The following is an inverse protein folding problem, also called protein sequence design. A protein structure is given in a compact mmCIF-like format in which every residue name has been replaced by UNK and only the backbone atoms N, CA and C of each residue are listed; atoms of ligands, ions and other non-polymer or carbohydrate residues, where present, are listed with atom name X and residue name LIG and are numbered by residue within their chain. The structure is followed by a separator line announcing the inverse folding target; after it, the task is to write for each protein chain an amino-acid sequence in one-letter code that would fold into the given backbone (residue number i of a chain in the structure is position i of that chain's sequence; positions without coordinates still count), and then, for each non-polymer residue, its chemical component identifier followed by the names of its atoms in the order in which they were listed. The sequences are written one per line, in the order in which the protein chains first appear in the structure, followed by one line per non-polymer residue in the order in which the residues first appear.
data_IF_158099014536
#
_entry.id   IF_158099014536
#
_cell.length_a   1.000
_cell.length_b   1.000
_cell.length_c   1.000
_cell.angle_alpha   90.00
_cell.angle_beta   90.00
_cell.angle_gamma   90.00
#
_symmetry.space_group_name_H-M   'P 1'
#
loop_
_entity.id
_entity.type
_entity.pdbx_description
1 polymer ?
2 non-polymer ?
3 non-polymer ?
4 water ?
#
# COMPACT_ATOMS: atom_id res chain seq x y z
N UNK A 2 8.67 36.51 -21.56
CA UNK A 2 9.06 35.61 -22.68
C UNK A 2 8.11 35.80 -23.85
N UNK A 3 8.65 35.69 -25.08
CA UNK A 3 7.85 35.93 -26.26
C UNK A 3 6.85 34.80 -26.44
N UNK A 4 5.61 35.23 -26.60
CA UNK A 4 4.49 34.32 -26.63
C UNK A 4 4.34 33.63 -28.01
N UNK A 5 4.18 32.31 -28.00
CA UNK A 5 3.70 31.59 -29.21
C UNK A 5 2.52 30.79 -28.68
N UNK A 6 1.44 30.73 -29.44
CA UNK A 6 0.25 29.98 -29.04
C UNK A 6 -0.19 29.08 -30.16
N UNK A 7 -0.55 27.82 -29.84
CA UNK A 7 -1.28 26.98 -30.78
C UNK A 7 -2.52 26.56 -30.03
N UNK A 8 -3.68 27.18 -30.33
CA UNK A 8 -4.87 27.00 -29.48
C UNK A 8 -5.31 25.54 -29.52
N UNK A 9 -5.22 24.91 -30.67
CA UNK A 9 -5.61 23.51 -30.78
C UNK A 9 -4.70 22.58 -29.93
N UNK A 10 -3.40 22.84 -29.93
CA UNK A 10 -2.48 22.07 -29.11
C UNK A 10 -2.91 22.17 -27.65
N UNK A 11 -3.29 23.36 -27.20
CA UNK A 11 -3.74 23.52 -25.81
C UNK A 11 -4.98 22.66 -25.52
N UNK A 12 -5.94 22.71 -26.42
CA UNK A 12 -7.17 21.92 -26.24
C UNK A 12 -6.91 20.44 -26.29
N UNK A 13 -6.02 19.98 -27.17
CA UNK A 13 -5.66 18.60 -27.23
C UNK A 13 -5.01 18.12 -25.93
N UNK A 14 -4.10 18.94 -25.43
CA UNK A 14 -3.38 18.57 -24.19
C UNK A 14 -4.30 18.59 -22.98
N UNK A 15 -5.33 19.43 -22.99
CA UNK A 15 -6.35 19.40 -21.98
C UNK A 15 -7.05 18.04 -21.98
N UNK A 16 -7.44 17.59 -23.17
CA UNK A 16 -8.09 16.27 -23.23
C UNK A 16 -7.16 15.19 -22.75
N UNK A 17 -5.92 15.23 -23.22
CA UNK A 17 -4.92 14.26 -22.86
C UNK A 17 -4.68 14.19 -21.33
N UNK A 18 -4.60 15.33 -20.67
CA UNK A 18 -4.20 15.28 -19.26
C UNK A 18 -5.24 14.64 -18.38
N UNK A 19 -6.51 14.76 -18.76
CA UNK A 19 -7.59 14.23 -17.94
C UNK A 19 -8.12 12.92 -18.45
N UNK A 20 -7.45 12.35 -19.43
CA UNK A 20 -7.92 11.07 -19.92
C UNK A 20 -7.84 10.04 -18.79
N UNK A 21 -8.78 9.11 -18.72
CA UNK A 21 -8.77 8.19 -17.58
C UNK A 21 -7.47 7.41 -17.43
N UNK A 22 -6.97 7.26 -16.20
CA UNK A 22 -5.91 6.27 -15.93
C UNK A 22 -6.60 5.02 -15.38
N UNK A 23 -5.90 3.88 -15.43
CA UNK A 23 -6.47 2.65 -14.93
C UNK A 23 -6.79 2.84 -13.44
N UNK A 24 -7.88 2.20 -12.99
CA UNK A 24 -8.22 2.22 -11.56
C UNK A 24 -7.27 1.36 -10.74
N UNK A 25 -7.01 1.78 -9.51
CA UNK A 25 -6.20 0.93 -8.62
C UNK A 25 -6.91 -0.37 -8.33
N UNK A 26 -6.13 -1.37 -7.89
CA UNK A 26 -6.67 -2.67 -7.60
C UNK A 26 -7.54 -2.58 -6.34
N UNK A 27 -8.47 -3.55 -6.21
CA UNK A 27 -9.37 -3.58 -5.08
C UNK A 27 -9.26 -4.90 -4.28
N UNK A 28 -8.26 -5.74 -4.53
CA UNK A 28 -8.06 -6.98 -3.71
C UNK A 28 -8.06 -6.61 -2.24
N UNK A 29 -8.81 -7.35 -1.42
CA UNK A 29 -8.81 -7.12 0.04
C UNK A 29 -7.72 -7.98 0.64
N UNK A 30 -6.81 -7.37 1.44
CA UNK A 30 -5.81 -8.14 2.14
C UNK A 30 -6.43 -8.73 3.40
N UNK A 31 -6.46 -10.05 3.45
CA UNK A 31 -6.99 -10.81 4.56
C UNK A 31 -5.83 -11.23 5.44
N UNK A 32 -6.11 -11.26 6.73
CA UNK A 32 -5.13 -11.75 7.69
C UNK A 32 -4.60 -13.15 7.31
N UNK A 33 -3.30 -13.40 7.50
CA UNK A 33 -2.76 -14.72 7.14
C UNK A 33 -3.09 -15.77 8.18
N UNK A 34 -3.47 -15.31 9.38
CA UNK A 34 -3.80 -16.25 10.50
C UNK A 34 -4.52 -15.50 11.61
N UNK A 35 -4.87 -16.24 12.65
CA UNK A 35 -5.70 -15.71 13.70
C UNK A 35 -4.98 -14.93 14.77
N UNK A 36 -3.65 -14.88 14.74
CA UNK A 36 -2.95 -14.02 15.72
C UNK A 36 -3.38 -12.56 15.59
N UNK A 37 -3.51 -11.88 16.73
CA UNK A 37 -3.89 -10.47 16.75
C UNK A 37 -2.94 -9.60 15.88
N UNK A 38 -1.63 -9.89 15.97
CA UNK A 38 -0.65 -9.16 15.13
C UNK A 38 -0.94 -9.30 13.61
N UNK A 39 -1.32 -10.50 13.18
CA UNK A 39 -1.63 -10.76 11.78
C UNK A 39 -2.90 -9.99 11.40
N UNK A 40 -3.88 -9.99 12.27
CA UNK A 40 -5.15 -9.29 12.04
C UNK A 40 -4.90 -7.78 11.96
N UNK A 41 -4.00 -7.28 12.81
CA UNK A 41 -3.70 -5.87 12.83
C UNK A 41 -2.94 -5.45 11.60
N UNK A 42 -2.07 -6.30 11.07
CA UNK A 42 -1.34 -5.97 9.84
C UNK A 42 -2.31 -5.87 8.68
N UNK A 43 -3.25 -6.80 8.58
CA UNK A 43 -4.18 -6.79 7.47
C UNK A 43 -5.09 -5.57 7.59
N UNK A 44 -5.53 -5.22 8.80
CA UNK A 44 -6.35 -4.01 8.97
C UNK A 44 -5.58 -2.75 8.62
N UNK A 45 -4.28 -2.69 8.96
CA UNK A 45 -3.48 -1.54 8.60
C UNK A 45 -3.36 -1.38 7.08
N UNK A 46 -3.18 -2.51 6.37
CA UNK A 46 -3.20 -2.49 4.91
C UNK A 46 -4.55 -2.08 4.31
N UNK A 47 -5.64 -2.54 4.87
CA UNK A 47 -6.99 -2.11 4.41
C UNK A 47 -7.09 -0.58 4.48
N UNK A 48 -6.70 -0.02 5.61
CA UNK A 48 -6.78 1.41 5.85
C UNK A 48 -5.82 2.21 4.94
N UNK A 49 -4.57 1.76 4.84
CA UNK A 49 -3.61 2.39 3.90
C UNK A 49 -4.11 2.33 2.45
N UNK A 50 -4.61 1.17 2.02
CA UNK A 50 -5.05 1.01 0.60
C UNK A 50 -6.30 1.87 0.35
N UNK A 51 -7.23 1.92 1.30
CA UNK A 51 -8.39 2.80 1.18
C UNK A 51 -7.96 4.29 1.00
N UNK A 52 -7.00 4.74 1.81
CA UNK A 52 -6.57 6.10 1.71
C UNK A 52 -5.84 6.34 0.40
N UNK A 53 -5.05 5.39 -0.07
CA UNK A 53 -4.43 5.50 -1.37
C UNK A 53 -5.48 5.69 -2.45
N UNK A 54 -6.54 4.89 -2.41
CA UNK A 54 -7.60 5.03 -3.41
C UNK A 54 -8.29 6.40 -3.34
N UNK A 55 -8.56 6.88 -2.13
CA UNK A 55 -9.14 8.18 -1.97
C UNK A 55 -8.22 9.31 -2.50
N UNK A 56 -6.94 9.19 -2.24
CA UNK A 56 -5.97 10.18 -2.77
C UNK A 56 -5.88 10.09 -4.32
N UNK A 57 -5.92 8.88 -4.87
CA UNK A 57 -5.90 8.69 -6.33
C UNK A 57 -7.14 9.34 -6.97
N UNK A 58 -8.29 9.26 -6.31
CA UNK A 58 -9.47 9.97 -6.75
C UNK A 58 -9.26 11.48 -6.74
N UNK A 59 -8.63 12.00 -5.67
CA UNK A 59 -8.33 13.42 -5.64
C UNK A 59 -7.37 13.82 -6.77
N UNK A 60 -6.43 12.93 -7.14
CA UNK A 60 -5.56 13.20 -8.27
C UNK A 60 -6.28 13.32 -9.57
N UNK A 61 -7.29 12.48 -9.76
CA UNK A 61 -8.11 12.54 -10.98
C UNK A 61 -8.84 13.88 -11.03
N UNK A 62 -9.33 14.35 -9.89
CA UNK A 62 -9.95 15.68 -9.81
C UNK A 62 -9.01 16.81 -10.16
N UNK A 63 -7.79 16.69 -9.71
CA UNK A 63 -6.78 17.69 -10.03
C UNK A 63 -6.46 17.72 -11.53
N UNK A 64 -6.38 16.56 -12.18
CA UNK A 64 -6.20 16.49 -13.65
C UNK A 64 -7.39 17.13 -14.39
N UNK A 65 -8.60 16.93 -13.87
CA UNK A 65 -9.77 17.60 -14.45
C UNK A 65 -9.66 19.11 -14.33
N UNK A 66 -9.23 19.57 -13.17
CA UNK A 66 -9.04 21.01 -12.90
C UNK A 66 -7.98 21.59 -13.82
N UNK A 67 -6.89 20.87 -14.03
CA UNK A 67 -5.85 21.37 -14.96
C UNK A 67 -6.36 21.42 -16.39
N UNK A 68 -7.09 20.38 -16.80
CA UNK A 68 -7.76 20.44 -18.13
C UNK A 68 -8.63 21.65 -18.26
N UNK A 69 -9.43 21.93 -17.24
CA UNK A 69 -10.30 23.15 -17.28
C UNK A 69 -9.45 24.42 -17.41
N UNK A 70 -8.35 24.50 -16.66
CA UNK A 70 -7.44 25.66 -16.78
C UNK A 70 -6.92 25.83 -18.18
N UNK A 71 -6.49 24.75 -18.78
CA UNK A 71 -5.98 24.85 -20.14
C UNK A 71 -7.08 25.33 -21.10
N UNK A 72 -8.29 24.78 -20.99
CA UNK A 72 -9.41 25.25 -21.82
C UNK A 72 -9.76 26.73 -21.59
N UNK A 73 -9.73 27.18 -20.34
CA UNK A 73 -9.88 28.60 -20.04
C UNK A 73 -8.78 29.46 -20.68
N UNK A 74 -7.54 28.97 -20.70
CA UNK A 74 -6.45 29.71 -21.37
C UNK A 74 -6.75 29.79 -22.88
N UNK A 75 -7.01 28.64 -23.49
CA UNK A 75 -7.35 28.58 -24.92
C UNK A 75 -8.48 29.58 -25.28
N UNK A 76 -9.53 29.59 -24.45
CA UNK A 76 -10.63 30.53 -24.66
C UNK A 76 -10.16 31.98 -24.56
N UNK A 77 -9.35 32.28 -23.55
CA UNK A 77 -8.92 33.66 -23.31
C UNK A 77 -8.08 34.22 -24.45
N UNK A 78 -7.24 33.39 -25.08
CA UNK A 78 -6.50 33.78 -26.27
C UNK A 78 -7.47 34.08 -27.44
N UNK A 79 -8.54 33.31 -27.52
CA UNK A 79 -9.62 33.64 -28.44
C UNK A 79 -10.38 34.93 -28.14
N UNK A 80 -10.54 35.31 -26.87
CA UNK A 80 -11.26 36.57 -26.48
C UNK A 80 -10.42 37.79 -26.87
N UNK A 81 -9.16 37.77 -26.44
CA UNK A 81 -8.25 38.86 -26.76
C UNK A 81 -8.17 38.93 -28.29
N UNK A 82 -8.05 37.76 -28.92
CA UNK A 82 -8.08 37.69 -30.40
C UNK A 82 -9.29 38.45 -30.97
N UNK A 83 -10.51 38.12 -30.52
CA UNK A 83 -11.74 38.80 -31.03
C UNK A 83 -11.74 40.29 -30.75
N UNK A 84 -11.42 40.66 -29.51
CA UNK A 84 -11.32 42.08 -29.12
C UNK A 84 -10.30 42.85 -29.98
N UNK A 85 -9.19 42.20 -30.36
CA UNK A 85 -8.24 42.83 -31.31
C UNK A 85 -8.84 42.96 -32.74
N UNK A 86 -9.69 42.03 -33.18
CA UNK A 86 -10.53 42.27 -34.37
C UNK A 86 -11.61 43.29 -33.99
N UNK A 112 -10.62 17.69 2.36
CA UNK A 112 -11.16 16.55 3.08
C UNK A 112 -10.19 15.33 3.21
N UNK A 113 -8.97 15.45 2.71
CA UNK A 113 -8.01 14.35 2.77
C UNK A 113 -7.30 14.39 4.10
N UNK A 114 -7.13 13.23 4.71
CA UNK A 114 -6.51 13.13 6.01
C UNK A 114 -5.43 12.08 6.04
N UNK A 115 -4.80 11.86 7.19
CA UNK A 115 -3.83 10.78 7.29
C UNK A 115 -4.53 9.42 7.47
N UNK A 116 -3.76 8.37 7.28
CA UNK A 116 -4.25 7.01 7.50
C UNK A 116 -4.17 6.71 9.00
N UNK A 117 -5.26 6.23 9.61
CA UNK A 117 -5.16 5.83 11.01
C UNK A 117 -4.11 4.76 11.26
N UNK A 118 -3.45 4.83 12.42
CA UNK A 118 -2.56 3.76 12.88
C UNK A 118 -3.33 2.74 13.71
N UNK A 119 -3.28 1.49 13.27
CA UNK A 119 -3.88 0.38 14.01
C UNK A 119 -3.03 0.20 15.25
N UNK A 120 -3.65 0.32 16.41
CA UNK A 120 -2.99 0.13 17.70
C UNK A 120 -2.65 -1.33 17.88
N UNK A 121 -1.39 -1.58 18.20
CA UNK A 121 -0.88 -2.94 18.35
C UNK A 121 -0.59 -3.25 19.84
N UNK A 122 -0.78 -2.26 20.74
CA UNK A 122 -0.53 -2.46 22.18
C UNK A 122 -1.50 -3.49 22.76
N UNK A 123 -1.00 -4.27 23.71
CA UNK A 123 -1.77 -5.38 24.26
C UNK A 123 -1.59 -6.74 23.61
N UNK A 124 -1.10 -6.80 22.37
CA UNK A 124 -0.91 -8.11 21.74
C UNK A 124 -0.11 -9.01 22.65
N UNK A 125 -0.58 -10.24 22.90
CA UNK A 125 0.19 -11.13 23.79
C UNK A 125 1.47 -11.67 23.12
N UNK A 126 2.60 -11.53 23.81
CA UNK A 126 3.91 -12.05 23.39
C UNK A 126 4.09 -13.57 23.72
N UNK A 127 3.19 -14.12 24.53
CA UNK A 127 3.18 -15.54 24.86
C UNK A 127 1.77 -16.04 25.18
N UNK A 128 1.58 -17.37 25.16
CA UNK A 128 0.25 -17.94 25.14
C UNK A 128 0.32 -19.41 25.45
N UNK A 129 -0.78 -19.99 25.91
CA UNK A 129 -0.89 -21.46 25.85
C UNK A 129 -0.35 -21.93 24.46
N UNK A 130 0.50 -22.97 24.47
CA UNK A 130 1.18 -23.44 23.24
C UNK A 130 0.29 -23.85 22.16
N UNK A 131 -0.70 -24.65 22.53
CA UNK A 131 -1.65 -25.20 21.58
C UNK A 131 -2.42 -24.04 20.98
N UNK A 132 -2.88 -23.11 21.80
CA UNK A 132 -3.64 -21.96 21.28
C UNK A 132 -2.80 -21.20 20.25
N UNK A 133 -1.55 -20.88 20.61
CA UNK A 133 -0.66 -20.13 19.71
C UNK A 133 -0.47 -20.85 18.40
N UNK A 134 -0.21 -22.16 18.44
CA UNK A 134 -0.07 -22.98 17.22
C UNK A 134 -1.37 -23.06 16.45
N UNK A 135 -2.51 -23.18 17.15
CA UNK A 135 -3.79 -23.24 16.45
C UNK A 135 -4.00 -21.92 15.68
N UNK A 136 -3.76 -20.80 16.35
CA UNK A 136 -3.97 -19.49 15.72
C UNK A 136 -3.06 -19.32 14.53
N UNK A 137 -1.78 -19.67 14.65
CA UNK A 137 -0.83 -19.58 13.54
C UNK A 137 -1.20 -20.44 12.36
N UNK A 138 -1.76 -21.61 12.62
CA UNK A 138 -2.07 -22.60 11.61
C UNK A 138 -3.45 -22.41 10.98
N UNK A 139 -4.27 -21.52 11.52
CA UNK A 139 -5.60 -21.32 11.02
C UNK A 139 -5.66 -20.01 10.20
N UNK A 140 -5.93 -20.16 8.90
CA UNK A 140 -5.98 -19.01 8.00
C UNK A 140 -5.27 -19.35 6.72
N UNK A 141 -5.33 -18.40 5.77
CA UNK A 141 -4.81 -18.68 4.45
C UNK A 141 -3.29 -18.66 4.32
N UNK A 142 -2.58 -18.36 5.42
CA UNK A 142 -1.12 -18.46 5.47
C UNK A 142 -0.38 -17.41 4.60
N UNK A 143 -1.10 -16.37 4.17
CA UNK A 143 -0.54 -15.28 3.39
C UNK A 143 -0.94 -15.24 1.93
N UNK A 144 -1.80 -16.18 1.48
CA UNK A 144 -2.20 -16.17 0.05
C UNK A 144 -2.81 -14.80 -0.35
N UNK A 145 -3.70 -14.24 0.48
CA UNK A 145 -4.38 -12.96 0.15
C UNK A 145 -3.41 -11.80 0.11
N UNK A 146 -2.48 -11.78 1.04
CA UNK A 146 -1.49 -10.73 1.10
C UNK A 146 -0.63 -10.70 -0.17
N UNK A 147 -0.24 -11.86 -0.64
CA UNK A 147 0.52 -11.93 -1.88
C UNK A 147 -0.26 -11.40 -3.10
N UNK A 148 -1.56 -11.68 -3.16
CA UNK A 148 -2.37 -11.24 -4.25
C UNK A 148 -2.53 -9.70 -4.20
N UNK A 149 -2.75 -9.19 -2.99
CA UNK A 149 -2.76 -7.76 -2.75
C UNK A 149 -1.46 -7.11 -3.26
N UNK A 150 -0.33 -7.71 -2.95
CA UNK A 150 0.95 -7.09 -3.31
C UNK A 150 1.09 -7.10 -4.83
N UNK A 151 0.68 -8.19 -5.48
CA UNK A 151 0.79 -8.25 -6.94
C UNK A 151 0.02 -7.12 -7.60
N UNK A 152 -1.22 -6.88 -7.16
CA UNK A 152 -2.02 -5.77 -7.73
C UNK A 152 -1.38 -4.43 -7.56
N UNK A 153 -0.86 -4.14 -6.36
CA UNK A 153 -0.28 -2.79 -6.12
C UNK A 153 1.08 -2.64 -6.80
N UNK A 154 1.84 -3.72 -6.93
CA UNK A 154 3.05 -3.70 -7.73
C UNK A 154 2.77 -3.39 -9.20
N UNK A 155 1.76 -4.04 -9.73
CA UNK A 155 1.38 -3.79 -11.12
C UNK A 155 0.91 -2.34 -11.28
N UNK A 156 0.18 -1.81 -10.30
CA UNK A 156 -0.29 -0.42 -10.36
C UNK A 156 0.87 0.58 -10.37
N UNK A 157 1.91 0.31 -9.56
CA UNK A 157 3.15 1.09 -9.60
C UNK A 157 3.64 1.21 -11.04
N UNK A 158 3.72 0.09 -11.75
CA UNK A 158 4.24 0.12 -13.11
C UNK A 158 3.25 0.82 -14.05
N UNK A 159 1.96 0.64 -13.80
CA UNK A 159 0.94 1.34 -14.60
C UNK A 159 1.10 2.84 -14.51
N UNK A 160 1.23 3.35 -13.29
CA UNK A 160 1.39 4.77 -13.06
C UNK A 160 2.64 5.35 -13.75
N UNK A 161 3.73 4.60 -13.65
CA UNK A 161 4.97 4.97 -14.30
C UNK A 161 4.81 5.11 -15.81
N UNK A 162 3.94 4.30 -16.37
CA UNK A 162 3.60 4.41 -17.80
C UNK A 162 2.58 5.48 -18.19
N UNK A 163 2.12 6.29 -17.24
CA UNK A 163 0.98 7.21 -17.46
C UNK A 163 1.39 8.68 -17.24
N UNK A 164 2.66 9.01 -17.47
CA UNK A 164 3.13 10.38 -17.26
C UNK A 164 3.49 11.18 -18.54
N UNK A 165 3.36 10.59 -19.74
CA UNK A 165 3.67 11.33 -20.99
C UNK A 165 2.75 12.54 -21.08
N UNK A 166 1.55 12.42 -20.53
CA UNK A 166 0.62 13.57 -20.49
C UNK A 166 1.14 14.87 -19.81
N UNK A 167 2.24 14.77 -19.05
CA UNK A 167 2.75 15.92 -18.31
C UNK A 167 3.93 16.56 -19.00
N UNK A 168 4.27 16.10 -20.21
CA UNK A 168 5.39 16.69 -20.96
C UNK A 168 5.16 18.17 -21.34
N UNK A 169 6.25 18.81 -21.69
CA UNK A 169 6.23 20.17 -22.20
C UNK A 169 5.46 20.34 -23.48
N UNK A 170 5.14 21.60 -23.78
CA UNK A 170 4.42 21.93 -25.03
C UNK A 170 5.37 22.10 -26.19
N UNK A 171 4.88 21.89 -27.41
CA UNK A 171 5.69 22.11 -28.60
C UNK A 171 5.53 23.53 -29.17
N UNK A 172 4.31 24.07 -29.14
CA UNK A 172 4.02 25.36 -29.77
C UNK A 172 3.28 26.31 -28.87
N UNK A 173 3.41 26.14 -27.57
CA UNK A 173 2.94 27.13 -26.61
C UNK A 173 4.16 27.52 -25.82
N UNK A 174 4.51 28.79 -25.88
CA UNK A 174 5.70 29.29 -25.20
C UNK A 174 5.36 30.61 -24.57
N UNK A 175 6.12 30.94 -23.54
CA UNK A 175 5.89 32.16 -22.80
C UNK A 175 5.57 31.88 -21.37
N UNK A 176 5.22 32.93 -20.61
CA UNK A 176 4.96 32.75 -19.16
C UNK A 176 3.81 31.85 -18.81
N UNK A 177 2.68 31.96 -19.52
CA UNK A 177 1.58 31.08 -19.24
C UNK A 177 1.95 29.62 -19.51
N UNK A 178 2.64 29.39 -20.63
CA UNK A 178 3.08 28.05 -20.97
C UNK A 178 3.99 27.50 -19.90
N UNK A 179 4.93 28.31 -19.45
CA UNK A 179 5.88 27.88 -18.46
C UNK A 179 5.17 27.57 -17.13
N UNK A 180 4.25 28.43 -16.69
CA UNK A 180 3.44 28.16 -15.49
C UNK A 180 2.66 26.84 -15.59
N UNK A 181 2.07 26.59 -16.76
CA UNK A 181 1.38 25.35 -17.02
C UNK A 181 2.33 24.17 -16.95
N UNK A 182 3.49 24.31 -17.61
CA UNK A 182 4.51 23.24 -17.54
C UNK A 182 4.95 22.95 -16.10
N UNK A 183 5.09 23.98 -15.26
CA UNK A 183 5.40 23.77 -13.83
C UNK A 183 4.30 22.96 -13.10
N UNK A 184 3.03 23.26 -13.37
CA UNK A 184 1.93 22.46 -12.79
C UNK A 184 1.95 21.05 -13.29
N UNK A 185 2.10 20.87 -14.59
CA UNK A 185 2.24 19.55 -15.13
C UNK A 185 3.37 18.77 -14.47
N UNK A 186 4.50 19.43 -14.25
CA UNK A 186 5.66 18.81 -13.60
C UNK A 186 5.34 18.37 -12.21
N UNK A 187 4.59 19.17 -11.48
CA UNK A 187 4.26 18.81 -10.11
C UNK A 187 3.30 17.63 -10.09
N UNK A 188 2.37 17.60 -11.03
CA UNK A 188 1.47 16.41 -11.14
C UNK A 188 2.22 15.12 -11.55
N UNK A 189 3.18 15.23 -12.48
CA UNK A 189 4.06 14.11 -12.80
C UNK A 189 4.76 13.59 -11.52
N UNK A 190 5.36 14.50 -10.75
CA UNK A 190 6.09 14.14 -9.51
C UNK A 190 5.11 13.48 -8.50
N UNK A 191 3.89 13.98 -8.45
CA UNK A 191 2.85 13.39 -7.58
C UNK A 191 2.51 11.96 -7.98
N UNK A 192 2.23 11.75 -9.25
CA UNK A 192 2.01 10.39 -9.78
C UNK A 192 3.17 9.46 -9.47
N UNK A 193 4.41 9.91 -9.66
CA UNK A 193 5.53 9.03 -9.43
C UNK A 193 5.70 8.75 -7.94
N UNK A 194 5.33 9.69 -7.07
CA UNK A 194 5.41 9.49 -5.62
C UNK A 194 4.33 8.46 -5.26
N UNK A 195 3.13 8.60 -5.87
CA UNK A 195 2.07 7.59 -5.63
C UNK A 195 2.48 6.20 -6.13
N UNK A 196 3.23 6.14 -7.22
CA UNK A 196 3.76 4.87 -7.70
C UNK A 196 4.72 4.27 -6.67
N UNK A 197 5.60 5.09 -6.13
CA UNK A 197 6.52 4.62 -5.08
C UNK A 197 5.75 4.11 -3.86
N UNK A 198 4.70 4.81 -3.45
CA UNK A 198 3.93 4.35 -2.29
C UNK A 198 3.19 3.06 -2.60
N UNK A 199 2.73 2.89 -3.84
CA UNK A 199 2.06 1.64 -4.29
C UNK A 199 3.03 0.47 -4.11
N UNK A 200 4.27 0.63 -4.53
CA UNK A 200 5.29 -0.38 -4.40
C UNK A 200 5.63 -0.60 -2.90
N UNK A 201 5.69 0.48 -2.13
CA UNK A 201 6.02 0.36 -0.70
C UNK A 201 4.95 -0.42 0.05
N UNK A 202 3.69 -0.12 -0.24
CA UNK A 202 2.59 -0.82 0.42
C UNK A 202 2.52 -2.28 -0.03
N UNK A 203 2.74 -2.56 -1.30
CA UNK A 203 2.88 -3.92 -1.76
C UNK A 203 4.02 -4.68 -1.01
N UNK A 204 5.14 -4.02 -0.79
CA UNK A 204 6.24 -4.62 -0.07
C UNK A 204 5.87 -4.93 1.36
N UNK A 205 5.07 -4.06 2.01
CA UNK A 205 4.58 -4.35 3.36
C UNK A 205 3.82 -5.68 3.40
N UNK A 206 2.93 -5.89 2.41
CA UNK A 206 2.15 -7.11 2.38
C UNK A 206 3.03 -8.32 2.17
N UNK A 207 3.99 -8.20 1.25
CA UNK A 207 4.91 -9.30 0.99
C UNK A 207 5.73 -9.61 2.23
N UNK A 208 6.13 -8.56 2.94
CA UNK A 208 6.96 -8.71 4.15
C UNK A 208 6.20 -9.50 5.26
N UNK A 209 4.93 -9.17 5.45
CA UNK A 209 4.12 -9.86 6.44
C UNK A 209 3.87 -11.30 6.00
N UNK A 210 3.72 -11.55 4.69
CA UNK A 210 3.57 -12.92 4.18
C UNK A 210 4.82 -13.75 4.44
N UNK A 211 5.98 -13.15 4.25
CA UNK A 211 7.25 -13.81 4.52
C UNK A 211 7.44 -14.04 6.03
N UNK A 212 7.02 -13.08 6.83
CA UNK A 212 7.06 -13.19 8.29
C UNK A 212 6.24 -14.40 8.73
N UNK A 213 5.05 -14.51 8.15
CA UNK A 213 4.17 -15.59 8.50
C UNK A 213 4.79 -16.95 8.16
N UNK A 214 5.39 -17.10 6.99
CA UNK A 214 6.03 -18.38 6.58
C UNK A 214 7.19 -18.71 7.51
N UNK A 215 7.95 -17.69 7.88
CA UNK A 215 9.02 -17.83 8.87
C UNK A 215 8.47 -18.34 10.22
N UNK A 216 7.37 -17.74 10.70
CA UNK A 216 6.75 -18.13 11.95
C UNK A 216 6.29 -19.57 11.93
N UNK A 217 5.79 -20.02 10.78
CA UNK A 217 5.46 -21.44 10.62
C UNK A 217 6.66 -22.35 10.67
N UNK A 218 7.79 -21.96 10.11
CA UNK A 218 9.02 -22.72 10.19
C UNK A 218 9.49 -22.83 11.63
N UNK A 219 9.38 -21.73 12.37
CA UNK A 219 10.00 -21.66 13.70
C UNK A 219 9.14 -22.01 14.87
N UNK A 220 7.82 -21.96 14.75
CA UNK A 220 6.95 -22.22 15.89
C UNK A 220 6.63 -23.69 15.92
N UNK A 221 6.63 -24.31 17.12
CA UNK A 221 6.21 -25.71 17.18
C UNK A 221 4.82 -25.90 16.61
N UNK A 222 4.61 -27.02 15.95
CA UNK A 222 3.29 -27.28 15.37
C UNK A 222 2.34 -27.75 16.43
N UNK A 223 1.05 -27.56 16.16
CA UNK A 223 -0.02 -28.07 17.04
C UNK A 223 0.18 -29.56 17.29
N UNK A 224 0.37 -30.31 16.23
CA UNK A 224 0.46 -31.74 16.35
C UNK A 224 1.73 -32.18 17.10
N UNK A 225 2.84 -31.47 16.92
CA UNK A 225 4.05 -31.82 17.68
C UNK A 225 3.82 -31.57 19.16
N UNK A 226 3.16 -30.49 19.47
CA UNK A 226 2.81 -30.16 20.85
C UNK A 226 1.85 -31.20 21.43
N UNK A 227 0.81 -31.55 20.68
CA UNK A 227 -0.15 -32.63 21.07
C UNK A 227 0.59 -33.89 21.44
N UNK A 228 1.53 -34.33 20.61
CA UNK A 228 2.21 -35.61 20.80
C UNK A 228 3.02 -35.61 22.08
N UNK A 229 3.67 -34.49 22.34
CA UNK A 229 4.52 -34.36 23.49
C UNK A 229 3.68 -34.34 24.76
N UNK A 230 2.58 -33.56 24.75
CA UNK A 230 1.75 -33.44 25.92
C UNK A 230 1.05 -34.77 26.20
N UNK A 231 0.65 -35.49 25.16
CA UNK A 231 -0.01 -36.79 25.39
C UNK A 231 0.96 -37.78 26.05
N UNK A 232 2.19 -37.83 25.56
CA UNK A 232 3.23 -38.70 26.17
C UNK A 232 3.51 -38.31 27.61
N UNK A 233 3.63 -37.03 27.89
CA UNK A 233 3.80 -36.53 29.26
C UNK A 233 2.66 -36.95 30.16
N UNK A 234 1.43 -36.83 29.65
CA UNK A 234 0.27 -37.11 30.47
C UNK A 234 0.25 -38.58 30.79
N UNK A 235 0.59 -39.41 29.82
CA UNK A 235 0.40 -40.85 29.94
C UNK A 235 1.51 -41.64 30.60
N UNK A 236 2.69 -41.03 30.77
CA UNK A 236 3.88 -41.75 31.18
C UNK A 236 4.60 -41.00 32.30
N UNK A 237 4.19 -41.24 33.57
CA UNK A 237 4.79 -40.53 34.71
C UNK A 237 6.28 -40.62 34.75
N UNK A 238 6.87 -41.77 34.36
CA UNK A 238 8.32 -41.92 34.47
C UNK A 238 9.07 -41.16 33.38
N UNK A 239 8.33 -40.63 32.39
CA UNK A 239 8.97 -39.84 31.31
C UNK A 239 9.03 -38.36 31.65
N UNK A 240 8.22 -37.94 32.63
CA UNK A 240 7.91 -36.52 32.74
C UNK A 240 9.14 -35.67 33.00
N UNK A 241 10.00 -36.09 33.94
CA UNK A 241 11.18 -35.28 34.29
C UNK A 241 12.09 -35.07 33.11
N UNK A 242 12.19 -36.08 32.26
CA UNK A 242 13.08 -36.01 31.12
C UNK A 242 12.44 -35.37 29.88
N UNK A 243 11.10 -35.40 29.77
CA UNK A 243 10.36 -34.74 28.66
C UNK A 243 10.22 -33.27 28.89
N UNK A 244 10.15 -32.83 30.14
CA UNK A 244 9.77 -31.47 30.42
C UNK A 244 10.68 -30.47 29.70
N UNK A 245 12.01 -30.74 29.63
CA UNK A 245 12.85 -29.75 28.94
C UNK A 245 12.50 -29.58 27.47
N UNK A 246 11.93 -30.61 26.84
CA UNK A 246 11.50 -30.48 25.42
C UNK A 246 10.35 -29.51 25.42
N UNK A 247 9.40 -29.66 26.35
CA UNK A 247 8.24 -28.78 26.42
C UNK A 247 8.67 -27.38 26.70
N UNK A 248 9.65 -27.21 27.59
CA UNK A 248 10.15 -25.88 27.90
C UNK A 248 10.82 -25.22 26.70
N UNK A 249 11.61 -25.96 25.93
CA UNK A 249 12.19 -25.43 24.70
C UNK A 249 11.08 -25.01 23.74
N UNK A 250 10.01 -25.81 23.63
CA UNK A 250 8.88 -25.41 22.77
C UNK A 250 8.23 -24.14 23.28
N UNK A 251 7.97 -24.02 24.57
CA UNK A 251 7.39 -22.80 25.14
C UNK A 251 8.24 -21.58 24.87
N UNK A 252 9.53 -21.74 25.06
CA UNK A 252 10.45 -20.63 24.90
C UNK A 252 10.55 -20.20 23.45
N UNK A 253 10.61 -21.16 22.53
CA UNK A 253 10.64 -20.85 21.10
C UNK A 253 9.32 -20.19 20.66
N UNK A 254 8.20 -20.67 21.19
CA UNK A 254 6.90 -20.04 20.94
C UNK A 254 6.87 -18.57 21.34
N UNK A 255 7.42 -18.26 22.51
CA UNK A 255 7.44 -16.89 23.00
C UNK A 255 8.31 -16.02 22.10
N UNK A 256 9.44 -16.54 21.66
CA UNK A 256 10.32 -15.76 20.81
C UNK A 256 9.65 -15.47 19.46
N UNK A 257 8.99 -16.48 18.91
CA UNK A 257 8.32 -16.36 17.61
C UNK A 257 7.16 -15.36 17.72
N UNK A 258 6.33 -15.47 18.75
CA UNK A 258 5.19 -14.57 18.91
C UNK A 258 5.65 -13.13 19.15
N UNK A 259 6.68 -12.95 19.96
CA UNK A 259 7.24 -11.63 20.20
C UNK A 259 7.73 -11.01 18.90
N UNK A 260 8.44 -11.80 18.10
CA UNK A 260 8.95 -11.27 16.81
C UNK A 260 7.81 -11.00 15.84
N UNK A 261 6.82 -11.88 15.81
CA UNK A 261 5.65 -11.64 14.94
C UNK A 261 4.94 -10.31 15.32
N UNK A 262 4.78 -10.07 16.62
CA UNK A 262 4.15 -8.83 17.10
C UNK A 262 4.95 -7.60 16.68
N UNK A 263 6.27 -7.65 16.89
CA UNK A 263 7.20 -6.57 16.45
C UNK A 263 7.08 -6.30 14.98
N UNK A 264 7.39 -7.33 14.21
CA UNK A 264 7.61 -7.21 12.80
C UNK A 264 6.33 -7.03 11.97
N UNK A 265 5.19 -7.49 12.47
CA UNK A 265 3.94 -7.32 11.74
C UNK A 265 3.35 -5.91 11.93
N UNK A 266 3.91 -5.08 12.80
CA UNK A 266 3.38 -3.73 13.03
C UNK A 266 3.80 -2.88 11.84
N UNK A 267 2.84 -2.54 10.99
CA UNK A 267 3.09 -1.81 9.75
C UNK A 267 2.86 -0.30 9.92
N UNK A 268 3.70 0.51 9.28
CA UNK A 268 3.50 1.94 9.28
C UNK A 268 2.32 2.28 8.39
N UNK A 269 1.45 3.17 8.84
CA UNK A 269 0.41 3.65 7.89
C UNK A 269 1.04 4.31 6.65
N UNK A 270 0.42 4.14 5.49
CA UNK A 270 0.80 4.87 4.28
C UNK A 270 0.02 6.19 4.24
N UNK A 271 0.79 7.30 4.27
CA UNK A 271 0.25 8.65 4.26
C UNK A 271 0.65 9.35 2.98
N UNK A 272 -0.20 9.22 1.94
CA UNK A 272 0.14 9.87 0.69
C UNK A 272 0.16 11.39 0.74
N UNK A 273 0.92 12.00 -0.19
CA UNK A 273 0.98 13.44 -0.36
C UNK A 273 -0.31 13.91 -0.99
N UNK A 274 -0.79 15.08 -0.59
CA UNK A 274 -1.97 15.65 -1.21
C UNK A 274 -1.66 16.17 -2.64
N UNK A 275 -2.56 15.93 -3.61
CA UNK A 275 -2.30 16.39 -4.97
C UNK A 275 -2.52 17.90 -5.12
X LIG B 1 -3.24 -13.34 19.36
X LIG C 1 -9.20 6.81 -9.95
X LIG C 1 -9.44 7.41 -8.69
X LIG C 1 -7.75 7.02 -10.28
X LIG C 1 -7.36 8.40 -10.37
X LIG C 1 -7.38 6.34 -11.58
X LIG C 1 -6.12 5.74 -11.29
X LIG D 1 7.54 -3.59 6.78
X LIG D 1 7.50 -2.72 7.91
X LIG D 1 8.33 -2.94 5.65
X LIG D 1 9.62 -2.49 6.12
X LIG D 1 8.54 -3.94 4.55
X LIG D 1 8.72 -3.24 3.34
#
# INVERSE_FOLDING_TARGET
GAMVTVDQQEILNRANEVEAPMADPPTDVPITPCELTAAKNAAQQLVLSADNMREYLAAGAKERQRLATSLRNAAKAYGEVDEEAATALDNDGEGTVQAESAGAVGGDSSAELTDTPRVATAGEPNFMDLKEAARKLETGDQGASLAHFADGWNTFNLTLQGDVKRFRGFDNWEGDAATACEASLDQQRQWILHMAKLSAAMAKQAQYVAQLHVWARREHPTYEDIVGLERLYAENPSARDQILPVYAEYQQRSEKVLTEYNNKAALEPVNPPKP
CL CL
GOL C1 O1 C2 O2 C3 O3
GOL C1 O1 C2 O2 C3 O3
#
